data_IF_301740884346
#
_entry.id   IF_301740884346
#
_cell.length_a   1.000
_cell.length_b   1.000
_cell.length_c   1.000
_cell.angle_alpha   90.00
_cell.angle_beta   90.00
_cell.angle_gamma   90.00
#
_symmetry.space_group_name_H-M   'P 1'
#
loop_
_entity.id
_entity.type
_entity.pdbx_description
1 polymer ?
#
# COMPACT_ATOMS: atom_id res chain seq x y z
N UNK A 1 -13.99 -5.25 -0.42
CA UNK A 1 -12.61 -5.13 -1.60
C UNK A 1 -13.42 -3.60 -2.17
N UNK A 2 -14.39 -4.15 -3.61
CA UNK A 2 -14.73 -2.76 -3.94
C UNK A 2 -14.88 -1.42 -3.46
N UNK A 3 -15.36 -0.88 -2.58
CA UNK A 3 -15.60 0.72 -1.67
C UNK A 3 -14.24 1.06 -2.32
N UNK A 4 -13.46 0.62 -1.32
CA UNK A 4 -12.38 0.67 -1.29
C UNK A 4 -11.13 1.31 -3.09
N UNK A 5 -11.21 0.29 -3.61
CA UNK A 5 -10.88 0.40 -5.04
C UNK A 5 -11.42 1.39 -5.82
N UNK A 6 -12.72 1.55 -5.99
CA UNK A 6 -13.45 3.10 -6.12
C UNK A 6 -13.16 4.40 -5.37
N UNK A 7 -13.10 4.47 -4.19
CA UNK A 7 -11.86 5.58 -3.48
C UNK A 7 -10.82 5.70 -4.15
N UNK A 8 -10.46 4.79 -4.58
CA UNK A 8 -8.61 5.13 -5.30
C UNK A 8 -8.68 5.45 -6.74
N UNK A 9 -9.81 4.45 -7.23
CA UNK A 9 -9.25 5.26 -8.60
C UNK A 9 -10.39 6.88 -8.92
N UNK A 10 -11.29 6.86 -7.76
CA UNK A 10 -11.57 7.85 -7.62
C UNK A 10 -10.79 9.51 -7.38
N UNK A 11 -9.98 8.96 -6.29
CA UNK A 11 -8.57 9.97 -5.77
C UNK A 11 -7.90 10.04 -7.03
N UNK A 12 -6.83 8.97 -7.12
CA UNK A 12 -5.51 9.30 -8.23
C UNK A 12 -5.97 9.32 -9.86
N UNK A 13 -7.75 8.71 -10.13
CA UNK A 13 -7.95 8.55 -11.18
C UNK A 13 -6.92 7.63 -12.41
N UNK A 14 -6.62 6.79 -11.59
CA UNK A 14 -5.74 5.25 -12.12
C UNK A 14 -6.43 4.27 -11.64
N UNK A 15 -6.10 2.81 -11.72
CA UNK A 15 -6.50 1.92 -11.44
C UNK A 15 -5.47 0.95 -10.61
N UNK A 16 -5.98 0.26 -9.31
CA UNK A 16 -5.10 -0.07 -8.28
C UNK A 16 -4.46 -1.31 -9.16
N UNK A 17 -3.34 -1.48 -9.24
CA UNK A 17 -2.38 -2.61 -9.78
C UNK A 17 -2.30 -3.93 -8.98
N UNK A 18 -3.05 -4.51 -8.97
CA UNK A 18 -3.55 -5.64 -8.32
C UNK A 18 -2.68 -6.72 -8.62
N UNK A 19 -2.04 -6.96 -9.95
CA UNK A 19 -0.54 -7.87 -9.77
C UNK A 19 0.72 -7.57 -8.90
N UNK A 20 0.58 -6.53 -8.76
CA UNK A 20 1.89 -6.12 -7.74
C UNK A 20 1.71 -6.69 -6.14
N UNK A 21 0.16 -7.27 -5.87
CA UNK A 21 -0.22 -7.45 -4.51
C UNK A 21 -1.02 -8.82 -5.04
N UNK A 22 -0.88 -9.74 -6.27
CA UNK A 22 -1.70 -10.93 -6.53
C UNK A 22 -0.72 -11.97 -5.35
N UNK A 23 -0.09 -11.86 -4.59
CA UNK A 23 0.47 -13.33 -3.37
C UNK A 23 -0.13 -12.42 -2.18
N UNK A 24 -0.91 -11.45 -1.96
CA UNK A 24 -1.51 -11.32 -1.12
C UNK A 24 -3.03 -11.40 -0.98
N UNK A 25 -3.50 -11.62 0.29
CA UNK A 25 -4.64 -11.61 0.63
C UNK A 25 -5.57 -10.78 0.67
N UNK A 26 -7.15 -10.71 0.26
CA UNK A 26 -8.21 -9.95 0.47
C UNK A 26 -7.99 -8.63 1.64
N UNK A 27 -7.61 -9.12 2.64
CA UNK A 27 -7.84 -7.87 3.73
C UNK A 27 -6.04 -7.15 3.54
N UNK A 28 -5.22 -7.86 3.69
CA UNK A 28 -3.66 -7.27 3.39
C UNK A 28 -3.69 -6.35 1.91
N UNK A 29 -4.41 -6.36 0.61
CA UNK A 29 -5.00 -5.59 -0.36
C UNK A 29 -5.92 -4.25 0.24
N UNK A 30 -6.80 -4.64 1.18
CA UNK A 30 -7.38 -3.67 1.50
C UNK A 30 -6.92 -2.43 2.23
N UNK A 31 -6.51 -3.34 3.46
CA UNK A 31 -5.26 -2.01 4.22
C UNK A 31 -4.40 -1.21 3.52
N UNK A 32 -3.72 -2.11 2.28
CA UNK A 32 -2.63 -1.45 1.89
C UNK A 32 -3.70 -0.16 0.90
N UNK A 33 -5.18 -0.48 0.04
CA UNK A 33 -5.30 0.78 -0.34
C UNK A 33 -6.33 1.99 0.47
N UNK A 34 -6.49 1.34 1.86
CA UNK A 34 -7.08 2.33 2.93
C UNK A 34 -5.74 3.17 3.11
N UNK A 35 -4.57 2.92 3.13
CA UNK A 35 -3.47 3.49 3.65
C UNK A 35 -3.01 4.70 2.77
N UNK A 36 -2.98 4.28 1.31
CA UNK A 36 -3.13 5.07 -0.31
C UNK A 36 -4.65 5.84 0.15
N UNK A 37 -5.41 5.80 0.36
CA UNK A 37 -6.60 6.50 0.12
C UNK A 37 -6.39 7.93 1.73
N UNK A 38 -5.97 7.38 3.12
CA UNK A 38 -5.91 7.91 3.87
C UNK A 38 -4.64 9.01 3.89
N UNK A 39 -3.10 8.66 3.18
CA UNK A 39 -2.14 9.52 3.31
C UNK A 39 -2.19 10.34 1.93
N UNK A 40 -3.12 9.84 0.67
CA UNK A 40 -3.60 10.70 -0.47
C UNK A 40 -2.47 10.42 -1.49
N UNK A 41 -1.55 8.87 -1.09
CA UNK A 41 -0.17 8.54 -1.90
C UNK A 41 -0.92 7.66 -2.74
N UNK A 42 0.07 7.18 -4.01
CA UNK A 42 -0.28 6.06 -5.27
C UNK A 42 0.40 5.02 -4.57
N UNK A 43 -0.30 4.21 -4.51
CA UNK A 43 0.68 2.60 -4.32
C UNK A 43 1.89 2.43 -5.47
N UNK A 44 2.56 2.28 -4.45
CA UNK A 44 4.15 2.03 -4.66
C UNK A 44 4.52 0.27 -4.13
N UNK A 45 5.61 -0.23 -4.96
CA UNK A 45 5.78 -1.48 -3.86
C UNK A 45 6.32 -1.19 -2.62
N UNK A 46 7.00 0.45 -2.19
CA UNK A 46 7.09 1.13 -0.71
C UNK A 46 6.23 1.04 -0.01
N UNK A 47 5.00 1.22 -0.69
CA UNK A 47 3.87 1.21 0.29
C UNK A 47 3.50 -0.08 0.68
N UNK A 48 3.61 -0.91 -0.36
CA UNK A 48 3.72 -2.42 0.32
C UNK A 48 4.07 -3.15 1.52
N UNK A 49 5.56 -2.74 1.58
CA UNK A 49 6.59 -3.19 2.33
C UNK A 49 6.24 -2.07 3.70
N UNK A 50 5.45 -0.89 3.46
CA UNK A 50 5.37 0.03 4.59
C UNK A 50 4.40 -0.70 5.70
N UNK A 51 3.42 -0.50 4.86
CA UNK A 51 2.34 -1.19 5.19
C UNK A 51 1.48 -2.88 5.54
N UNK A 52 2.34 -3.82 5.15
CA UNK A 52 2.31 -5.50 5.21
C UNK A 52 3.02 -5.47 6.24
N UNK A 53 4.52 -4.95 6.22
CA UNK A 53 5.81 -5.07 7.25
C UNK A 53 6.41 -6.13 7.02
N UNK A 54 7.10 -6.58 6.37
CA UNK A 54 8.48 -7.41 6.91
C UNK A 54 9.27 -7.03 7.59
N UNK A 55 8.66 -6.28 8.80
CA UNK A 55 9.24 -6.33 9.84
C UNK A 55 9.82 -7.76 10.20
N UNK A 56 11.10 -8.21 9.80
CA UNK A 56 11.87 -8.81 10.47
C UNK A 56 12.21 -7.77 11.98
N UNK A 57 11.73 -8.11 12.62
CA UNK A 57 11.99 -7.31 14.20
C UNK A 57 13.60 -6.38 14.12
N UNK A 58 14.26 -5.54 13.79
CA UNK A 58 15.24 -5.09 13.97
C UNK A 58 15.66 -5.10 12.48
N UNK A 59 15.44 -4.20 11.30
CA UNK A 59 15.36 -3.64 9.99
C UNK A 59 14.33 -2.58 10.20
N UNK A 60 14.11 -1.32 10.70
CA UNK A 60 14.25 -0.33 10.34
C UNK A 60 15.45 0.32 9.87
N UNK A 61 16.34 0.44 9.09
CA UNK A 61 16.79 1.23 8.20
C UNK A 61 16.60 2.72 8.10
N UNK A 62 16.53 2.99 9.73
CA UNK A 62 16.47 4.49 9.51
C UNK A 62 17.42 5.17 8.33
N UNK A 63 17.20 5.74 7.51
CA UNK A 63 17.84 6.55 6.77
C UNK A 63 19.02 7.64 7.39
N UNK A 64 20.26 6.84 7.11
CA UNK A 64 21.09 7.80 7.27
C UNK A 64 21.11 9.01 6.24
N UNK A 65 21.37 10.75 6.24
CA UNK A 65 22.40 11.25 6.84
C UNK A 65 21.81 12.82 6.91
N UNK A 66 21.85 13.30 7.74
CA UNK A 66 22.95 14.40 7.83
C UNK A 66 23.26 14.84 9.26
#
# INVERSE_FOLDING_TARGET
MYKWIMEYLNLFKQDFPFSAVADLNEYEIIRIIQDCVKNNRIYTAETRLAVIGTGKIGQCIIGKEE
#
